data_IF_997823083035
#
_entry.id   IF_997823083035
#
_cell.length_a   1.000
_cell.length_b   1.000
_cell.length_c   1.000
_cell.angle_alpha   90.00
_cell.angle_beta   90.00
_cell.angle_gamma   90.00
#
_symmetry.space_group_name_H-M   'P 1'
#
loop_
_entity.id
_entity.type
_entity.pdbx_description
1 polymer ?
#
# COMPACT_ATOMS: atom_id res chain seq x y z
N UNK A 1 1.11 -13.90 3.78
CA UNK A 1 -0.12 -14.72 3.18
C UNK A 1 -1.18 -13.86 2.49
N UNK A 2 -1.35 -13.85 1.17
CA UNK A 2 -1.99 -12.90 0.35
C UNK A 2 -3.82 -12.68 0.87
N UNK A 3 -4.03 -11.26 0.82
CA UNK A 3 -5.42 -11.15 1.64
C UNK A 3 -5.75 -10.83 -0.17
N UNK A 4 -7.09 -11.78 0.05
CA UNK A 4 -7.53 -11.39 -1.38
C UNK A 4 -8.69 -10.25 -0.67
N UNK A 5 -9.17 -9.82 -1.84
CA UNK A 5 -10.33 -8.69 -1.51
C UNK A 5 -11.55 -9.24 -1.91
N UNK A 6 -11.76 -10.23 -2.22
CA UNK A 6 -13.12 -11.03 -2.46
C UNK A 6 -13.41 -11.69 -1.60
N UNK A 7 -12.79 -11.33 -0.54
CA UNK A 7 -13.04 -11.63 1.23
C UNK A 7 -13.46 -11.03 2.28
N UNK A 8 -12.66 -9.29 1.53
CA UNK A 8 -12.70 -8.43 2.10
C UNK A 8 -14.45 -7.78 2.34
N UNK A 9 -14.42 -7.49 3.85
CA UNK A 9 -15.75 -6.85 3.96
C UNK A 9 -15.74 -5.36 3.78
N UNK A 10 -16.42 -5.02 2.91
CA UNK A 10 -16.41 -3.54 2.49
C UNK A 10 -17.24 -2.85 3.06
N UNK A 11 -17.17 -1.13 3.22
CA UNK A 11 -18.14 -0.27 4.12
C UNK A 11 -19.70 -0.29 3.70
N UNK A 12 -20.58 -0.68 4.24
CA UNK A 12 -22.18 -0.64 3.90
C UNK A 12 -22.56 0.80 3.89
N UNK A 13 -23.45 0.84 2.51
CA UNK A 13 -24.14 2.01 2.27
C UNK A 13 -23.14 2.94 1.05
N UNK A 14 -21.79 2.48 0.92
CA UNK A 14 -20.90 3.11 -0.40
C UNK A 14 -20.66 2.04 -1.08
N UNK A 15 -20.91 2.49 -2.39
CA UNK A 15 -20.34 2.65 -3.35
C UNK A 15 -18.70 2.35 -3.64
N UNK A 16 -18.06 1.40 -3.07
CA UNK A 16 -16.78 1.45 -3.64
C UNK A 16 -16.39 1.09 -5.40
N UNK A 17 -15.75 2.40 -5.41
CA UNK A 17 -15.39 1.57 -7.16
C UNK A 17 -14.72 0.47 -7.58
N UNK A 18 -14.63 -0.62 -8.63
CA UNK A 18 -13.95 -1.71 -9.00
C UNK A 18 -12.42 -1.20 -9.09
N UNK A 19 -12.22 -0.09 -9.52
CA UNK A 19 -11.02 0.54 -9.12
C UNK A 19 -9.92 0.90 -8.26
N UNK A 20 -11.00 1.12 -6.71
CA UNK A 20 -10.61 1.44 -5.93
C UNK A 20 -10.01 0.02 -4.93
N UNK A 21 -11.34 -0.97 -5.02
CA UNK A 21 -10.70 -1.83 -5.11
C UNK A 21 -9.56 -2.68 -5.80
N UNK A 22 -9.27 -2.63 -6.81
CA UNK A 22 -8.15 -3.30 -7.73
C UNK A 22 -7.00 -2.30 -6.90
N UNK A 23 -6.94 -0.93 -6.61
CA UNK A 23 -5.88 -0.97 -6.25
C UNK A 23 -5.55 -1.42 -4.36
N UNK A 24 -6.58 -1.44 -3.97
CA UNK A 24 -6.22 -2.05 -2.81
C UNK A 24 -5.68 -3.56 -2.87
N UNK A 25 -6.16 -4.30 -3.73
CA UNK A 25 -5.71 -5.83 -4.36
C UNK A 25 -4.10 -5.37 -4.51
N UNK A 26 -3.52 -4.67 -5.46
CA UNK A 26 -2.22 -4.61 -5.68
C UNK A 26 -1.22 -4.02 -4.41
N UNK A 27 -1.68 -2.93 -3.92
CA UNK A 27 -1.24 -2.84 -2.42
C UNK A 27 -0.79 -3.85 -1.71
N UNK A 28 -1.70 -4.68 -0.90
CA UNK A 28 -1.69 -6.09 0.21
C UNK A 28 -0.76 -7.15 -1.01
N UNK A 29 -0.70 -7.45 -2.46
CA UNK A 29 -0.11 -8.10 -3.09
C UNK A 29 1.68 -7.64 -2.80
N UNK A 30 1.79 -5.97 -3.22
CA UNK A 30 2.85 -5.92 -3.55
C UNK A 30 3.25 -5.93 -1.98
N UNK A 31 3.36 -5.71 -1.02
CA UNK A 31 3.70 -5.44 0.31
C UNK A 31 3.52 -7.18 0.40
N UNK A 32 2.75 -7.86 0.56
CA UNK A 32 3.19 -8.90 0.95
C UNK A 32 4.42 -9.72 0.18
N UNK A 33 5.30 -9.39 -0.63
CA UNK A 33 5.88 -9.92 -1.47
C UNK A 33 7.23 -9.25 -0.77
N UNK A 34 8.35 -10.35 -0.61
CA UNK A 34 9.82 -10.22 -0.70
C UNK A 34 10.71 -9.49 -1.80
N UNK A 35 10.07 -8.73 -2.61
CA UNK A 35 10.20 -8.42 -3.44
C UNK A 35 11.72 -6.61 -3.45
N UNK A 36 12.25 -6.54 -3.58
CA UNK A 36 13.45 -5.65 -3.22
C UNK A 36 12.74 -4.67 -4.04
N UNK A 37 11.87 -4.40 -5.48
CA UNK A 37 11.55 -3.32 -6.13
C UNK A 37 9.79 -2.89 -5.59
N UNK A 38 9.70 -3.60 -4.14
CA UNK A 38 8.03 -3.45 -4.01
C UNK A 38 7.74 -1.95 -3.38
N UNK A 39 8.98 -1.45 -2.77
CA UNK A 39 8.59 0.24 -2.48
C UNK A 39 8.44 1.46 -3.63
N UNK A 40 9.08 0.48 -4.89
CA UNK A 40 9.06 1.59 -6.27
C UNK A 40 8.13 1.24 -6.59
N UNK A 41 6.91 0.00 -6.54
CA UNK A 41 6.14 -0.42 -7.26
C UNK A 41 4.88 0.63 -6.27
N UNK A 42 4.96 0.73 -4.92
CA UNK A 42 3.77 1.30 -3.96
C UNK A 42 3.95 2.93 -4.74
N UNK A 43 4.98 3.32 -4.62
CA UNK A 43 5.45 5.02 -4.75
C UNK A 43 5.12 5.19 -5.98
N UNK A 44 5.10 4.50 -7.05
CA UNK A 44 4.96 4.82 -8.63
C UNK A 44 3.47 4.47 -9.38
N UNK A 45 3.05 3.16 -8.50
CA UNK A 45 1.66 2.72 -9.29
C UNK A 45 0.34 2.85 -8.13
N UNK A 46 0.68 3.10 -7.07
CA UNK A 46 -0.53 3.04 -5.92
C UNK A 46 -0.25 4.65 -5.45
N UNK A 47 0.40 5.14 -4.76
CA UNK A 47 0.59 6.33 -4.25
C UNK A 47 0.13 7.38 -5.29
N UNK A 48 -0.38 8.59 -4.44
CA UNK A 48 -0.32 9.74 -5.38
C UNK A 48 1.33 10.67 -4.97
N UNK A 49 1.37 11.35 -5.80
CA UNK A 49 2.94 11.99 -6.19
C UNK A 49 2.61 12.69 -4.36
N UNK A 50 1.31 13.32 -4.10
CA UNK A 50 0.88 13.97 -2.92
C UNK A 50 0.83 13.56 -1.39
N UNK A 51 0.46 12.35 -1.88
CA UNK A 51 0.05 10.87 -0.95
C UNK A 51 1.11 11.30 0.21
N UNK A 52 0.28 11.10 1.33
CA UNK A 52 0.90 10.77 2.65
C UNK A 52 0.66 9.26 3.41
N UNK A 53 1.99 8.57 3.60
CA UNK A 53 1.52 6.76 4.22
C UNK A 53 2.10 7.12 5.31
N UNK A 54 1.17 6.48 6.65
CA UNK A 54 1.88 7.17 7.72
C UNK A 54 2.30 5.29 8.43
N UNK A 55 3.19 5.29 8.57
CA UNK A 55 3.61 4.11 9.41
C UNK A 55 4.28 4.03 10.80
N UNK A 56 3.17 3.61 11.56
CA UNK A 56 3.41 4.23 12.75
C UNK A 56 3.02 6.06 13.28
N UNK A 57 3.88 6.23 13.99
CA UNK A 57 3.75 7.99 14.25
C UNK A 57 4.56 8.42 13.00
N UNK A 58 5.03 8.59 12.09
CA UNK A 58 5.98 8.58 10.83
C UNK A 58 5.37 9.01 9.71
N UNK A 59 5.15 9.92 8.92
CA UNK A 59 4.31 10.39 7.43
C UNK A 59 5.42 10.18 6.96
N UNK A 60 4.97 9.51 5.54
CA UNK A 60 5.86 9.80 4.23
C UNK A 60 5.30 10.58 3.54
N UNK A 61 6.04 11.71 2.93
CA UNK A 61 5.02 12.09 1.62
C UNK A 61 5.74 11.95 0.18
N UNK A 62 4.95 11.71 -0.91
CA UNK A 62 5.37 11.38 -1.87
C UNK A 62 6.12 10.21 -2.04
N UNK A 63 6.03 10.30 -3.39
CA UNK A 63 6.51 8.52 -3.98
C UNK A 63 8.16 8.41 -3.50
N UNK A 64 9.40 10.02 -3.31
CA UNK A 64 10.57 9.49 -2.59
C UNK A 64 10.60 9.51 -1.97
N UNK A 65 9.74 9.57 -0.28
CA UNK A 65 9.72 9.57 0.58
C UNK A 65 9.10 7.56 1.45
N UNK A 66 8.15 7.53 0.65
CA UNK A 66 7.45 6.38 -0.05
C UNK A 66 8.57 5.13 -0.26
N UNK A 67 9.04 5.25 -0.96
CA UNK A 67 9.95 4.18 -1.27
C UNK A 67 10.93 3.99 -0.43
N UNK A 68 11.68 4.43 0.15
CA UNK A 68 12.59 4.00 1.54
C UNK A 68 11.96 4.06 2.81
N UNK A 69 10.68 4.71 3.02
CA UNK A 69 10.40 4.66 4.22
C UNK A 69 9.31 2.99 4.62
N UNK A 70 8.73 2.72 3.03
CA UNK A 70 7.63 1.43 3.37
C UNK A 70 8.30 0.12 3.54
N UNK A 71 9.99 0.13 3.02
CA UNK A 71 10.72 -1.30 2.94
C UNK A 71 11.44 -1.21 4.14
N UNK A 72 11.93 -0.37 5.06
CA UNK A 72 12.59 -0.97 6.10
C UNK A 72 11.60 -0.54 7.32
N UNK A 73 10.75 0.03 7.39
CA UNK A 73 9.96 0.21 8.29
C UNK A 73 8.77 -1.07 8.52
N UNK A 74 8.52 -1.70 6.86
CA UNK A 74 7.68 -3.05 7.56
C UNK A 74 9.12 -3.99 7.48
N UNK A 75 10.27 -4.25 7.34
CA UNK A 75 10.87 -5.25 7.56
C UNK A 75 12.05 -5.31 8.95
N UNK A 76 11.69 -3.97 9.63
CA UNK A 76 12.21 -3.64 10.25
C UNK A 76 10.35 -3.70 12.08
N UNK A 77 9.78 -4.52 11.34
CA UNK A 77 8.94 -4.71 12.42
C UNK A 77 8.51 -5.91 12.61
N UNK A 78 9.97 -7.19 12.33
CA UNK A 78 9.56 -8.55 12.14
C UNK A 78 10.64 -9.23 13.52
#
# INVERSE_FOLDING_TARGET
MGYSIDTATWPEGLNIPVEVKGLMERFFETVDTDRDDAGDILADKIFAEDGVAYFGYHPFRGPEEQKFGSLEFMLGMR
#
